data_IF_914249204364
#
_entry.id   IF_914249204364
#
_cell.length_a   1.000
_cell.length_b   1.000
_cell.length_c   1.000
_cell.angle_alpha   90.00
_cell.angle_beta   90.00
_cell.angle_gamma   90.00
#
_symmetry.space_group_name_H-M   'P 1'
#
loop_
_entity.id
_entity.type
_entity.pdbx_description
1 polymer ?
#
# COMPACT_ATOMS: atom_id res chain seq x y z
N UNK A 1 -19.45 21.73 28.27
CA UNK A 1 -18.57 21.65 27.56
C UNK A 1 -18.02 20.35 27.21
N UNK A 2 -18.28 20.04 25.77
CA UNK A 2 -18.28 18.35 25.53
C UNK A 2 -16.88 18.37 25.29
N UNK A 3 -16.41 17.54 25.51
CA UNK A 3 -15.03 16.69 24.94
C UNK A 3 -15.17 15.35 23.77
N UNK A 4 -15.60 15.76 22.81
CA UNK A 4 -15.43 14.94 21.59
C UNK A 4 -14.32 15.12 20.77
N UNK A 5 -13.17 14.88 20.60
CA UNK A 5 -12.51 14.10 20.12
C UNK A 5 -12.22 12.76 20.18
N UNK A 6 -12.99 12.22 19.09
CA UNK A 6 -12.55 11.08 18.54
C UNK A 6 -11.60 11.03 17.70
N UNK A 7 -10.72 10.50 18.15
CA UNK A 7 -9.93 9.44 17.62
C UNK A 7 -10.49 8.67 16.76
N UNK A 8 -10.79 8.46 14.93
CA UNK A 8 -11.25 7.82 14.34
C UNK A 8 -10.29 6.58 14.09
N UNK A 9 -10.09 5.72 14.97
CA UNK A 9 -8.65 4.41 15.04
C UNK A 9 -9.57 3.89 13.82
N UNK A 10 -8.49 4.07 13.21
CA UNK A 10 -8.27 3.59 11.33
C UNK A 10 -8.37 2.11 11.84
N UNK A 11 -8.97 1.36 10.85
CA UNK A 11 -9.00 0.04 10.99
C UNK A 11 -7.51 -0.54 10.63
N UNK A 12 -6.61 -0.83 11.65
CA UNK A 12 -5.70 -1.71 10.69
C UNK A 12 -5.84 -3.22 10.06
N UNK A 13 -5.99 -3.20 9.15
CA UNK A 13 -6.25 -4.39 8.08
C UNK A 13 -5.04 -5.32 8.36
N UNK A 14 -5.31 -5.82 9.06
CA UNK A 14 -4.13 -6.85 9.34
C UNK A 14 -4.80 -8.42 9.03
N UNK A 15 -4.23 -8.47 7.25
CA UNK A 15 -4.54 -10.35 7.57
C UNK A 15 -3.39 -11.14 7.73
N UNK A 16 -3.79 -11.97 8.44
CA UNK A 16 -2.63 -12.99 9.01
C UNK A 16 -3.13 -14.29 8.13
N UNK A 17 -2.16 -14.21 7.01
CA UNK A 17 -1.88 -15.86 5.98
C UNK A 17 -0.94 -16.18 6.33
N UNK A 18 -1.18 -17.57 7.39
CA UNK A 18 0.24 -18.59 7.59
C UNK A 18 0.89 -19.09 6.49
N UNK A 19 1.97 -18.43 5.87
CA UNK A 19 2.97 -19.23 5.04
C UNK A 19 3.62 -20.14 4.98
N UNK A 20 3.35 -21.25 4.08
CA UNK A 20 4.41 -22.44 5.02
C UNK A 20 5.53 -22.37 5.66
N UNK A 21 6.02 -21.13 5.98
CA UNK A 21 7.05 -20.86 7.09
C UNK A 21 6.63 -19.89 8.42
N UNK A 22 5.50 -19.65 8.52
CA UNK A 22 5.05 -18.90 9.76
C UNK A 22 5.17 -17.16 9.73
N UNK A 23 5.32 -16.97 8.80
CA UNK A 23 6.11 -15.63 8.51
C UNK A 23 4.28 -15.00 8.23
N UNK A 24 4.27 -14.32 8.81
CA UNK A 24 3.02 -12.98 9.09
C UNK A 24 3.50 -12.05 8.46
N UNK A 25 2.46 -12.12 6.80
CA UNK A 25 3.07 -11.15 5.68
C UNK A 25 1.56 -10.61 5.87
N UNK A 26 2.40 -8.88 6.46
CA UNK A 26 0.78 -7.19 6.61
C UNK A 26 0.75 -7.41 4.75
N UNK A 27 0.18 -8.27 4.09
CA UNK A 27 -0.22 -7.48 2.82
C UNK A 27 -1.51 -6.18 2.88
N UNK A 28 -1.15 -5.84 1.24
CA UNK A 28 -2.50 -4.76 1.58
C UNK A 28 -2.39 -4.51 -0.16
N UNK A 29 -3.52 -4.20 -0.78
CA UNK A 29 -3.88 -3.63 -1.78
C UNK A 29 -4.61 -2.31 -1.85
N UNK A 30 -3.45 -1.38 -2.17
CA UNK A 30 -3.55 0.48 -2.00
C UNK A 30 -4.13 0.64 -3.62
N UNK A 31 -5.26 1.19 -3.91
CA UNK A 31 -5.44 1.87 -4.79
C UNK A 31 -5.39 3.67 -4.90
N UNK A 32 -4.81 4.24 -5.92
CA UNK A 32 -4.81 5.54 -6.19
C UNK A 32 -5.71 5.82 -7.69
N UNK A 33 -5.79 7.18 -8.37
CA UNK A 33 -6.33 7.45 -9.12
C UNK A 33 -5.93 5.90 -10.48
N UNK A 34 -5.18 5.96 -10.83
CA UNK A 34 -4.98 5.15 -12.23
C UNK A 34 -4.50 4.06 -11.15
N UNK A 35 -3.89 4.13 -10.46
CA UNK A 35 -2.82 2.69 -10.19
C UNK A 35 -2.93 2.05 -8.86
N UNK A 36 -2.68 0.14 -8.90
CA UNK A 36 -3.25 -0.36 -7.91
C UNK A 36 -1.66 -0.49 -7.18
N UNK A 37 -1.11 -0.52 -5.94
CA UNK A 37 -0.28 -0.77 -5.38
C UNK A 37 -0.75 -1.82 -4.59
N UNK A 38 0.56 -3.14 -4.96
CA UNK A 38 0.62 -4.58 -3.68
C UNK A 38 1.23 -3.77 -3.08
N UNK A 39 1.20 -3.70 -1.04
CA UNK A 39 2.43 -3.96 -0.39
C UNK A 39 2.40 -4.67 0.55
N UNK A 40 3.54 -5.31 1.00
CA UNK A 40 3.93 -5.80 2.42
C UNK A 40 4.31 -5.19 2.98
N UNK A 41 4.00 -4.78 4.38
CA UNK A 41 4.42 -3.98 5.27
C UNK A 41 4.68 -2.50 4.73
N UNK A 42 6.09 -1.97 3.90
CA UNK A 42 6.40 -0.74 3.60
C UNK A 42 6.84 -0.98 2.00
N UNK A 43 6.97 -2.45 1.67
CA UNK A 43 7.87 -2.42 0.59
C UNK A 43 6.46 -3.02 -0.70
N UNK A 44 6.63 -2.01 -1.77
CA UNK A 44 5.84 -2.54 -2.90
C UNK A 44 6.19 -3.53 -3.56
N UNK A 45 5.28 -4.43 -3.71
CA UNK A 45 5.89 -6.13 -4.30
C UNK A 45 5.00 -6.44 -5.54
N UNK A 46 4.30 -5.24 -5.78
CA UNK A 46 3.56 -5.56 -7.45
C UNK A 46 2.86 -4.23 -7.72
N UNK A 47 2.51 -3.72 -8.55
CA UNK A 47 1.95 -2.78 -9.56
C UNK A 47 1.00 -3.20 -10.80
N UNK A 48 0.22 -2.81 -10.81
CA UNK A 48 -1.05 -3.23 -11.60
C UNK A 48 -1.76 -1.62 -11.83
N UNK A 49 -1.91 -1.62 -13.19
CA UNK A 49 -3.07 -0.93 -14.19
C UNK A 49 -3.97 -0.93 -13.84
N UNK A 50 -4.82 0.08 -13.39
CA UNK A 50 -6.43 -0.40 -12.98
C UNK A 50 -7.30 -0.41 -14.03
N UNK A 51 -6.73 0.42 -14.75
CA UNK A 51 -7.30 0.54 -16.03
C UNK A 51 -7.60 -0.51 -16.90
N UNK A 52 -6.33 -0.99 -17.46
CA UNK A 52 -6.70 -2.25 -18.19
C UNK A 52 -6.40 -3.78 -17.39
N UNK A 53 -5.93 -3.69 -16.31
CA UNK A 53 -6.08 -4.84 -15.16
C UNK A 53 -4.84 -5.40 -15.14
N UNK A 54 -3.67 -4.83 -16.05
CA UNK A 54 -2.08 -5.81 -16.45
C UNK A 54 -1.40 -4.89 -15.27
N UNK A 55 -0.13 -6.21 -15.16
CA UNK A 55 0.46 -6.06 -14.04
C UNK A 55 1.87 -5.22 -14.55
N UNK A 56 2.56 -3.86 -14.04
CA UNK A 56 2.96 -3.24 -14.35
C UNK A 56 4.86 -3.89 -14.36
N UNK A 57 5.13 -4.83 -14.67
CA UNK A 57 6.83 -5.61 -14.34
C UNK A 57 7.47 -4.78 -14.18
N UNK A 58 7.67 -3.63 -14.71
CA UNK A 58 9.11 -2.77 -14.44
C UNK A 58 8.92 -1.30 -13.83
N UNK A 59 7.65 -1.47 -12.78
CA UNK A 59 7.69 -0.27 -12.74
C UNK A 59 8.44 0.24 -11.14
N UNK A 60 9.04 1.52 -11.31
CA UNK A 60 10.35 1.56 -10.35
C UNK A 60 10.43 1.47 -9.24
N UNK A 61 9.17 1.06 -8.51
CA UNK A 61 9.08 1.79 -7.14
C UNK A 61 8.84 0.12 -6.60
N UNK A 62 8.74 -1.38 -7.56
CA UNK A 62 8.87 -2.79 -7.24
C UNK A 62 10.09 -3.41 -6.41
N UNK A 63 9.68 -3.50 -5.46
CA UNK A 63 10.92 -4.06 -4.23
C UNK A 63 11.56 -2.64 -3.52
N UNK A 64 11.16 -1.74 -3.52
CA UNK A 64 11.47 -0.49 -2.79
C UNK A 64 10.10 0.04 -1.65
N UNK A 65 10.88 0.45 -0.79
CA UNK A 65 9.97 0.74 0.51
C UNK A 65 9.66 2.03 0.22
N UNK A 66 8.20 2.52 0.67
CA UNK A 66 7.73 4.26 1.00
C UNK A 66 8.31 4.64 1.97
N UNK A 67 9.24 5.73 1.82
CA UNK A 67 9.63 6.55 2.81
C UNK A 67 8.35 6.86 3.85
N UNK A 68 7.12 7.41 3.79
CA UNK A 68 6.15 7.66 4.21
C UNK A 68 4.76 7.91 3.52
N UNK A 69 3.81 8.44 4.43
CA UNK A 69 2.58 8.82 3.17
C UNK A 69 2.67 10.16 3.82
N UNK A 70 2.19 10.98 2.67
CA UNK A 70 1.96 12.52 2.92
C UNK A 70 0.38 12.91 2.51
N UNK A 71 0.46 13.62 3.58
CA UNK A 71 -1.28 14.60 2.95
C UNK A 71 -0.94 16.08 3.20
N UNK A 72 -0.89 16.45 2.42
CA UNK A 72 -1.23 17.86 2.34
C UNK A 72 -2.22 18.50 2.84
N UNK A 73 -2.26 19.27 4.12
CA UNK A 73 -2.96 20.35 5.09
C UNK A 73 -3.05 21.63 4.29
N UNK A 74 -4.28 22.86 5.01
CA UNK A 74 -4.23 23.90 4.46
C UNK A 74 -2.53 24.67 4.58
N UNK A 75 -2.09 24.12 5.71
CA UNK A 75 -1.13 25.08 6.51
C UNK A 75 0.39 24.31 6.50
N UNK A 76 0.19 23.19 5.88
CA UNK A 76 1.81 21.93 6.61
C UNK A 76 1.37 20.98 5.49
N UNK A 77 2.42 20.19 5.24
CA UNK A 77 2.69 18.62 4.87
C UNK A 77 2.81 17.89 6.03
N UNK A 78 1.81 16.83 6.26
CA UNK A 78 1.74 15.82 7.25
C UNK A 78 2.77 14.63 6.59
N UNK A 79 3.76 13.52 7.46
CA UNK A 79 4.23 12.20 7.35
C UNK A 79 3.89 11.57 8.14
N UNK A 80 2.85 10.38 7.77
CA UNK A 80 2.79 9.42 8.31
C UNK A 80 3.11 7.85 7.75
N UNK A 81 3.31 6.80 8.77
CA UNK A 81 3.88 5.93 8.76
C UNK A 81 2.96 4.71 7.69
N UNK A 82 2.36 4.82 8.03
CA UNK A 82 0.73 3.53 7.16
C UNK A 82 -0.13 4.06 6.31
N UNK A 83 -0.37 3.86 5.56
CA UNK A 83 -1.27 4.21 4.44
C UNK A 83 -2.53 4.44 4.43
N UNK A 84 -3.12 5.28 4.13
CA UNK A 84 -4.52 5.94 4.92
C UNK A 84 -5.03 6.58 3.64
N UNK A 85 -6.51 6.57 3.50
CA UNK A 85 -7.50 7.21 2.67
C UNK A 85 -7.05 8.65 2.16
N UNK A 86 -6.90 9.38 1.20
CA UNK A 86 -6.63 10.46 0.94
C UNK A 86 -4.99 10.88 1.53
N UNK A 87 -3.94 10.25 1.54
CA UNK A 87 -2.94 10.27 1.39
C UNK A 87 -2.27 10.06 0.12
N UNK A 88 -0.73 9.91 -0.14
CA UNK A 88 0.26 9.98 -0.81
C UNK A 88 1.20 9.11 -0.34
N UNK A 89 1.73 8.04 -0.93
CA UNK A 89 2.50 7.10 -0.82
C UNK A 89 3.66 7.71 -1.46
N UNK A 90 4.70 8.21 -0.41
CA UNK A 90 6.04 8.91 -1.08
C UNK A 90 7.01 7.67 -1.23
N UNK A 91 8.13 7.47 -1.91
CA UNK A 91 9.08 6.81 -2.50
C UNK A 91 10.19 7.61 -2.82
N UNK A 92 11.65 7.27 -1.91
CA UNK A 92 12.76 7.98 -2.06
C UNK A 92 13.76 6.61 -2.85
N UNK A 93 14.06 7.01 -4.03
CA UNK A 93 14.56 5.65 -4.80
C UNK A 93 15.90 6.46 -5.80
N UNK A 94 16.92 5.92 -5.30
CA UNK A 94 18.24 6.44 -5.91
C UNK A 94 18.03 8.26 -5.81
N UNK A 95 17.93 9.00 -4.69
CA UNK A 95 17.69 10.70 -4.80
C UNK A 95 16.57 11.06 -4.93
N UNK A 96 15.48 10.29 -6.10
CA UNK A 96 14.29 10.72 -6.59
C UNK A 96 13.53 10.57 -5.83
N UNK A 97 12.37 11.53 -5.42
CA UNK A 97 11.47 11.40 -4.79
C UNK A 97 10.05 11.58 -5.84
N UNK A 98 9.14 10.28 -5.31
CA UNK A 98 8.04 9.86 -6.22
C UNK A 98 6.75 9.68 -5.22
N UNK A 99 5.83 10.42 -5.82
CA UNK A 99 5.14 10.91 -5.32
C UNK A 99 3.58 10.19 -5.54
N UNK A 100 2.58 9.33 -5.19
CA UNK A 100 1.88 9.00 -5.86
C UNK A 100 0.58 10.21 -5.84
N UNK A 101 -0.46 9.77 -6.79
CA UNK A 101 -1.79 10.01 -6.40
C UNK A 101 -2.45 9.49 -5.01
N UNK A 102 -3.65 10.23 -4.94
CA UNK A 102 -3.94 10.39 -3.39
C UNK A 102 -4.96 8.56 -3.28
N UNK A 103 -4.74 8.10 -2.33
CA UNK A 103 -5.21 6.83 -2.31
C UNK A 103 -6.58 7.10 -2.19
N UNK A 104 -7.56 6.31 -2.77
CA UNK A 104 -8.85 6.07 -3.08
C UNK A 104 -9.40 5.27 -2.65
N UNK A 105 -8.79 3.99 -2.51
CA UNK A 105 -9.14 2.89 -1.89
C UNK A 105 -8.08 2.05 -1.53
N UNK A 106 -8.46 0.95 -0.26
CA UNK A 106 -7.57 0.22 0.09
C UNK A 106 -8.30 -1.13 0.70
N UNK A 107 -7.55 -2.29 0.22
CA UNK A 107 -8.23 -3.61 0.32
C UNK A 107 -7.24 -4.99 0.86
N UNK A 108 -7.56 -5.75 1.10
CA UNK A 108 -6.46 -7.10 1.23
C UNK A 108 -6.44 -8.06 -0.74
N UNK A 109 -5.25 -8.07 -0.64
CA UNK A 109 -4.90 -8.75 -1.97
C UNK A 109 -5.60 -10.29 -1.62
N UNK A 110 -6.29 -10.57 -2.88
CA UNK A 110 -6.85 -11.81 -3.57
C UNK A 110 -5.96 -12.97 -3.61
N UNK A 111 -5.92 -14.49 -3.49
CA UNK A 111 -4.92 -15.28 -3.66
C UNK A 111 -3.95 -15.45 -4.95
N UNK A 112 -5.12 -15.33 -6.03
CA UNK A 112 -4.36 -15.14 -7.65
C UNK A 112 -3.47 -14.07 -7.14
N UNK A 113 -3.67 -12.65 -6.62
CA UNK A 113 -2.47 -11.59 -6.75
C UNK A 113 -1.75 -12.10 -6.11
N UNK A 114 -1.48 -12.71 -4.87
CA UNK A 114 -0.66 -13.34 -3.80
C UNK A 114 0.17 -13.62 -4.35
N UNK A 115 -0.42 -15.23 -5.62
CA UNK A 115 0.43 -15.85 -6.19
C UNK A 115 1.61 -15.28 -7.47
N UNK A 116 0.79 -13.93 -7.96
CA UNK A 116 1.37 -13.19 -8.78
C UNK A 116 2.89 -13.01 -8.41
N UNK A 117 2.86 -12.54 -7.05
CA UNK A 117 3.74 -12.03 -6.95
C UNK A 117 5.22 -12.72 -5.55
N UNK A 118 3.91 -13.95 -5.37
CA UNK A 118 4.44 -15.48 -4.53
C UNK A 118 4.14 -16.43 -5.36
N UNK A 119 4.94 -16.27 -6.29
CA UNK A 119 4.50 -17.98 -7.07
C UNK A 119 4.52 -19.54 -5.97
N UNK A 120 5.69 -19.30 -5.37
CA UNK A 120 5.60 -20.22 -4.68
C UNK A 120 4.32 -20.86 -3.12
N UNK A 121 3.21 -19.87 -3.40
CA UNK A 121 2.03 -20.23 -2.23
C UNK A 121 1.42 -20.61 -3.27
N UNK A 122 1.14 -22.37 -3.31
CA UNK A 122 0.06 -23.17 -4.08
C UNK A 122 -1.21 -22.69 -3.32
N UNK A 123 -2.54 -22.61 -4.36
CA UNK A 123 -3.65 -22.83 -3.96
C UNK A 123 -4.65 -24.45 -3.72
N UNK A 124 -4.66 -24.73 -2.57
CA UNK A 124 -4.97 -26.28 -1.83
C UNK A 124 -6.18 -25.90 -2.19
#
# INVERSE_FOLDING_TARGET
>A
MNPDSRSIGQPTYRVRFTMPYGLNVNLQVVYTENTEYHLQGRVCVGVRDRNSRTWIAHHQVIGHSFAGVLRRTRDSIETHDEPFMGGRLWFVIAGRDILTSPIVAMRQPTLDEIQHYYPSIESR
#
